data_IF_354702706116
#
_entry.id   IF_354702706116
#
_cell.length_a   1.000
_cell.length_b   1.000
_cell.length_c   1.000
_cell.angle_alpha   90.00
_cell.angle_beta   90.00
_cell.angle_gamma   90.00
#
_symmetry.space_group_name_H-M   'P 1'
#
loop_
_entity.id
_entity.type
_entity.pdbx_description
1 polymer ?
#
# COMPACT_ATOMS: atom_id res chain seq x y z
N UNK A 1 -51.09 32.81 25.99
CA UNK A 1 -49.93 33.54 24.90
C UNK A 1 -48.97 33.60 25.85
N UNK A 2 -48.70 34.07 27.15
CA UNK A 2 -47.22 34.31 27.42
C UNK A 2 -46.40 33.44 27.98
N UNK A 3 -46.94 32.37 27.68
CA UNK A 3 -46.18 31.14 28.49
C UNK A 3 -45.63 30.34 27.25
N UNK A 4 -46.21 30.73 25.94
CA UNK A 4 -45.64 29.97 24.23
C UNK A 4 -44.34 31.56 24.06
N UNK A 5 -44.55 32.29 23.95
CA UNK A 5 -42.88 32.85 23.86
C UNK A 5 -42.45 32.54 24.77
N UNK A 6 -42.25 32.72 25.83
CA UNK A 6 -41.61 32.26 27.15
C UNK A 6 -40.63 30.41 26.57
N UNK A 7 -41.41 30.00 25.90
CA UNK A 7 -40.88 28.71 25.55
C UNK A 7 -39.99 28.94 24.41
N UNK A 8 -40.65 29.47 23.34
CA UNK A 8 -40.25 29.51 22.04
C UNK A 8 -38.64 30.82 22.35
N UNK A 9 -38.58 31.78 22.88
CA UNK A 9 -37.52 32.55 23.04
C UNK A 9 -36.32 31.34 24.38
N UNK A 10 -36.75 30.51 24.93
CA UNK A 10 -35.22 29.81 25.69
C UNK A 10 -35.23 28.86 24.57
N UNK A 11 -36.45 28.27 23.74
CA UNK A 11 -35.38 27.23 22.51
C UNK A 11 -34.77 27.85 21.71
N UNK A 12 -34.88 29.38 21.47
CA UNK A 12 -33.94 29.88 20.27
C UNK A 12 -32.48 30.30 20.78
N UNK A 13 -32.69 30.96 22.66
CA UNK A 13 -31.31 31.19 23.21
C UNK A 13 -30.60 30.01 23.41
N UNK A 14 -31.13 28.79 23.65
CA UNK A 14 -30.63 27.14 23.80
C UNK A 14 -29.82 26.72 22.64
N UNK A 15 -30.67 27.00 21.52
CA UNK A 15 -30.03 26.78 20.09
C UNK A 15 -28.89 27.95 19.70
N UNK A 16 -29.10 29.48 20.16
CA UNK A 16 -27.79 30.09 19.58
C UNK A 16 -26.77 29.65 20.41
N UNK A 17 -27.10 29.47 21.78
CA UNK A 17 -25.74 28.88 22.49
C UNK A 17 -25.01 27.68 22.73
N UNK A 18 -25.83 27.14 21.61
CA UNK A 18 -25.55 25.46 21.19
C UNK A 18 -24.45 25.85 19.97
N UNK A 19 -25.14 26.83 18.85
CA UNK A 19 -23.91 26.91 18.15
C UNK A 19 -23.27 27.83 18.17
N UNK A 20 -22.91 28.06 19.26
CA UNK A 20 -21.64 29.03 19.73
C UNK A 20 -21.05 28.14 20.40
N UNK A 21 -21.24 27.24 20.96
CA UNK A 21 -20.70 26.37 21.67
C UNK A 21 -19.96 25.32 20.71
N UNK A 22 -20.76 24.66 19.46
CA UNK A 22 -20.50 24.20 18.30
C UNK A 22 -19.16 24.96 17.47
N UNK A 23 -19.43 26.56 17.13
CA UNK A 23 -18.59 26.92 16.86
C UNK A 23 -17.15 27.22 17.43
N UNK A 24 -17.37 27.58 18.56
CA UNK A 24 -15.62 27.71 19.37
C UNK A 24 -15.18 26.25 19.32
N UNK A 25 -15.95 24.47 19.30
CA UNK A 25 -15.43 23.93 19.40
C UNK A 25 -14.81 23.20 17.34
N UNK A 26 -15.53 23.77 16.77
CA UNK A 26 -15.04 23.99 15.64
C UNK A 26 -13.38 24.98 14.89
N UNK A 27 -13.70 25.79 16.03
CA UNK A 27 -12.60 27.03 15.78
C UNK A 27 -11.53 26.22 16.80
N UNK A 28 -11.80 25.76 17.79
CA UNK A 28 -10.58 25.35 18.60
C UNK A 28 -9.75 23.78 17.77
N UNK A 29 -10.85 23.40 17.22
CA UNK A 29 -10.21 21.90 15.80
C UNK A 29 -9.78 22.72 15.13
N UNK A 30 -10.06 23.82 14.36
CA UNK A 30 -9.48 24.56 13.16
C UNK A 30 -7.75 25.09 13.54
N UNK A 31 -8.00 26.24 14.47
CA UNK A 31 -6.41 26.57 14.52
C UNK A 31 -5.35 25.05 15.42
N UNK A 32 -6.14 24.12 15.75
CA UNK A 32 -5.04 23.28 15.76
C UNK A 32 -4.50 22.11 14.81
N UNK A 33 -5.41 22.54 13.66
CA UNK A 33 -4.70 21.73 12.43
C UNK A 33 -3.83 22.60 11.72
N UNK A 34 -3.12 23.47 11.84
CA UNK A 34 -2.42 24.78 11.21
C UNK A 34 -0.66 25.04 10.57
N UNK A 35 -0.60 24.21 12.17
CA UNK A 35 1.37 24.55 12.41
C UNK A 35 1.92 22.98 11.31
N UNK A 36 2.06 23.23 10.10
CA UNK A 36 3.29 22.42 9.43
C UNK A 36 4.30 21.72 10.64
N UNK A 37 4.10 20.33 10.31
CA UNK A 37 5.25 19.77 11.44
C UNK A 37 6.22 20.12 11.10
N UNK A 38 7.37 20.00 11.86
CA UNK A 38 9.17 20.42 12.39
C UNK A 38 9.71 18.96 11.59
N UNK A 39 10.24 18.81 11.40
CA UNK A 39 11.87 17.50 10.90
C UNK A 39 12.95 18.16 11.63
N UNK A 40 12.80 17.04 12.84
CA UNK A 40 13.98 17.14 13.80
C UNK A 40 15.16 16.96 13.45
N UNK A 41 16.22 17.58 13.84
CA UNK A 41 17.43 16.99 13.48
C UNK A 41 17.86 15.95 14.21
N UNK A 42 18.26 14.69 13.40
CA UNK A 42 18.87 13.57 14.10
C UNK A 42 17.64 12.44 13.88
N UNK A 43 16.60 12.91 13.08
CA UNK A 43 15.10 12.14 13.00
C UNK A 43 15.64 11.00 11.90
N UNK A 44 14.21 10.09 11.94
CA UNK A 44 14.79 8.24 11.36
C UNK A 44 12.92 8.68 10.72
N UNK A 45 12.87 8.48 9.88
CA UNK A 45 11.82 8.37 8.77
C UNK A 45 11.45 6.74 8.99
N UNK A 46 10.05 7.26 9.52
CA UNK A 46 9.53 5.88 10.31
C UNK A 46 8.09 5.32 9.36
N UNK A 47 8.47 4.15 8.82
CA UNK A 47 7.90 3.66 7.52
C UNK A 47 6.82 2.41 8.19
N UNK A 48 5.99 2.77 8.84
CA UNK A 48 4.97 1.60 9.45
C UNK A 48 4.26 1.41 8.33
N UNK A 49 4.05 -0.01 7.75
CA UNK A 49 2.91 -0.80 6.66
C UNK A 49 2.11 -1.76 7.32
N UNK A 50 1.09 -0.78 7.53
CA UNK A 50 -0.09 -1.89 8.07
C UNK A 50 -1.29 -1.56 7.40
N UNK A 51 -2.17 -2.51 6.22
CA UNK A 51 -3.56 -2.38 6.18
C UNK A 51 -3.46 -1.95 5.08
N UNK A 52 -4.24 -1.43 4.17
CA UNK A 52 -4.47 -1.24 2.83
C UNK A 52 -3.32 0.23 2.30
N UNK A 53 -2.87 -0.58 1.54
CA UNK A 53 -1.50 0.24 0.62
C UNK A 53 -2.17 0.31 -0.89
N UNK A 54 -2.79 1.43 -1.52
CA UNK A 54 -3.00 1.63 -2.71
C UNK A 54 -2.52 2.08 -3.79
N UNK A 55 -2.35 1.71 -5.08
CA UNK A 55 -1.36 2.74 -5.74
C UNK A 55 -1.61 4.11 -5.44
N UNK A 56 -2.90 4.63 -5.68
CA UNK A 56 -2.97 6.03 -5.43
C UNK A 56 -4.55 6.14 -4.16
N UNK A 57 -4.10 7.23 -3.47
CA UNK A 57 -4.85 7.14 -2.28
C UNK A 57 -5.99 8.21 -3.38
N UNK A 58 -7.44 7.82 -3.41
CA UNK A 58 -8.34 8.15 -3.33
C UNK A 58 -8.73 9.68 -2.48
N UNK A 59 -9.76 10.66 -2.80
CA UNK A 59 -9.56 11.70 -2.31
C UNK A 59 -10.57 11.22 -1.00
N UNK A 60 -10.29 11.35 0.78
CA UNK A 60 -10.93 10.69 1.77
C UNK A 60 -12.09 11.61 1.88
N UNK A 61 -13.69 11.15 1.93
CA UNK A 61 -14.58 11.89 2.06
C UNK A 61 -14.65 12.51 3.74
N UNK A 62 -15.19 13.42 4.03
CA UNK A 62 -14.99 14.18 5.19
C UNK A 62 -15.62 13.13 6.21
N UNK A 63 -16.15 12.32 6.41
CA UNK A 63 -16.20 11.26 7.44
C UNK A 63 -15.38 10.03 7.44
N UNK A 64 -14.69 10.11 7.10
CA UNK A 64 -13.10 9.12 6.91
C UNK A 64 -12.23 10.11 7.47
N UNK A 65 -12.16 11.35 7.32
CA UNK A 65 -11.18 12.57 7.92
C UNK A 65 -11.31 12.65 9.04
N UNK A 66 -13.07 12.33 9.31
CA UNK A 66 -12.87 12.53 11.05
C UNK A 66 -12.83 11.75 12.06
N UNK A 67 -13.10 10.50 11.08
CA UNK A 67 -13.05 8.95 11.82
C UNK A 67 -11.37 8.72 11.94
N UNK A 68 -10.82 8.36 10.86
CA UNK A 68 -9.06 8.34 11.04
C UNK A 68 -8.70 9.71 10.32
N UNK A 69 -7.72 9.86 11.70
CA UNK A 69 -6.65 11.43 11.87
C UNK A 69 -5.45 10.56 10.56
N UNK A 70 -5.47 9.47 10.53
CA UNK A 70 -3.66 8.87 10.12
C UNK A 70 -4.01 7.68 9.33
N UNK A 71 -4.86 8.15 8.28
CA UNK A 71 -4.75 7.37 6.70
C UNK A 71 -3.66 6.91 5.95
N UNK A 72 -3.46 6.10 6.17
CA UNK A 72 -2.79 5.05 5.56
C UNK A 72 -2.02 5.99 4.07
N UNK A 73 -0.61 6.25 3.85
CA UNK A 73 -0.50 6.44 2.56
C UNK A 73 -0.24 5.96 1.59
N UNK A 74 -0.48 6.39 0.41
CA UNK A 74 -0.51 5.30 -0.66
C UNK A 74 0.84 5.00 -1.17
N UNK A 75 1.63 4.09 -2.05
CA UNK A 75 2.35 4.13 -2.60
C UNK A 75 3.24 4.90 -3.21
N UNK A 76 3.15 5.58 -4.01
CA UNK A 76 3.19 6.74 -4.63
C UNK A 76 3.59 7.80 -3.57
N UNK A 77 3.19 8.07 -2.38
CA UNK A 77 3.28 9.04 -1.21
C UNK A 77 4.32 8.01 -0.51
N UNK A 78 4.62 7.05 -0.13
CA UNK A 78 5.11 6.04 0.49
C UNK A 78 6.51 6.39 -0.53
N UNK A 79 7.12 5.98 -1.56
CA UNK A 79 8.24 6.49 -2.65
C UNK A 79 9.08 7.72 -2.51
N UNK A 80 7.35 8.52 -2.80
CA UNK A 80 8.32 10.21 -2.79
C UNK A 80 9.06 10.30 -1.05
N UNK A 81 8.49 9.81 0.30
CA UNK A 81 8.62 10.33 1.27
C UNK A 81 10.63 9.88 1.25
N UNK A 82 10.38 8.23 1.13
CA UNK A 82 12.08 7.72 1.06
C UNK A 82 12.95 8.59 0.15
N UNK A 83 12.49 8.86 -1.10
CA UNK A 83 13.41 9.51 -2.38
C UNK A 83 13.59 10.74 -1.49
N UNK A 84 12.47 11.56 -1.17
CA UNK A 84 13.01 13.10 0.08
C UNK A 84 14.01 12.20 1.18
N UNK A 85 13.61 11.58 1.74
CA UNK A 85 14.45 11.33 2.99
C UNK A 85 16.11 11.35 2.88
N UNK A 86 16.17 10.40 1.41
CA UNK A 86 17.20 10.32 1.21
C UNK A 86 18.60 11.26 1.15
N UNK A 87 17.77 12.25 0.72
CA UNK A 87 18.74 13.77 0.21
C UNK A 87 18.48 14.71 1.91
N UNK A 88 17.64 14.46 2.81
CA UNK A 88 17.38 15.32 3.67
C UNK A 88 18.30 15.73 4.78
N UNK A 89 19.30 16.41 4.93
CA UNK A 89 20.35 15.87 6.55
C UNK A 89 19.68 15.87 7.63
N UNK A 90 18.72 16.24 7.95
CA UNK A 90 18.11 16.20 9.47
C UNK A 90 17.53 14.49 9.66
N UNK A 91 17.29 13.65 8.65
CA UNK A 91 16.98 12.34 8.09
C UNK A 91 18.34 11.26 8.39
N UNK A 92 18.73 10.19 9.32
CA UNK A 92 19.62 9.30 9.85
C UNK A 92 19.08 8.05 8.75
N UNK A 93 18.45 7.81 8.88
CA UNK A 93 18.14 6.35 7.98
C UNK A 93 15.92 5.80 8.03
N UNK A 94 15.68 5.01 7.92
CA UNK A 94 14.33 4.33 7.98
C UNK A 94 14.42 3.45 9.19
N UNK A 95 13.21 3.54 9.67
CA UNK A 95 12.87 2.50 10.42
C UNK A 95 11.24 1.75 9.69
N UNK A 96 12.00 0.82 9.31
CA UNK A 96 10.69 0.17 8.32
C UNK A 96 10.22 -1.29 9.74
N UNK A 97 8.91 -0.71 9.87
CA UNK A 97 7.56 -1.68 10.46
C UNK A 97 7.00 -2.34 9.65
N UNK A 98 7.43 -3.24 8.90
CA UNK A 98 6.04 -3.63 8.33
C UNK A 98 5.68 -4.84 9.00
N UNK A 99 4.23 -4.76 9.34
CA UNK A 99 3.16 -5.59 9.93
C UNK A 99 2.53 -6.52 8.81
N UNK A 100 1.03 -5.71 8.65
CA UNK A 100 0.38 -6.51 7.76
C UNK A 100 -0.26 -5.62 6.31
N UNK A 101 1.01 -5.46 5.42
CA UNK A 101 0.24 -4.34 4.53
C UNK A 101 -0.69 -5.62 3.78
N UNK A 102 -1.91 -4.37 3.02
CA UNK A 102 -2.30 -5.02 1.95
C UNK A 102 -2.03 -4.61 0.60
N UNK A 103 -1.29 -5.41 0.12
CA UNK A 103 -0.50 -5.09 -1.20
C UNK A 103 -0.05 -6.14 -1.99
N UNK A 104 0.17 -5.60 -3.40
CA UNK A 104 0.16 -6.97 -4.44
C UNK A 104 1.83 -7.04 -4.36
N UNK A 105 2.54 -7.73 -5.09
CA UNK A 105 4.02 -7.94 -4.71
C UNK A 105 4.68 -6.79 -6.03
N UNK A 106 3.94 -6.82 -7.35
CA UNK A 106 4.52 -5.57 -7.60
C UNK A 106 4.54 -4.32 -7.63
N UNK A 107 3.63 -3.78 -6.69
CA UNK A 107 3.22 -2.68 -5.59
C UNK A 107 4.53 -2.89 -4.94
N UNK A 108 5.14 -4.41 -4.17
CA UNK A 108 5.71 -4.18 -3.03
C UNK A 108 7.29 -3.80 -3.39
N UNK A 109 7.71 -4.65 -4.69
CA UNK A 109 8.43 -4.49 -6.14
C UNK A 109 9.53 -2.74 -5.85
N UNK A 110 7.82 -2.26 -6.32
CA UNK A 110 8.30 -0.87 -6.61
C UNK A 110 8.71 -0.08 -5.28
N UNK A 111 7.97 -0.24 -3.80
CA UNK A 111 8.75 -0.26 -2.68
C UNK A 111 9.62 -0.64 -2.51
N UNK A 112 9.87 -1.85 -2.68
CA UNK A 112 11.43 -2.72 -2.75
C UNK A 112 13.03 -1.62 -3.23
N UNK A 113 12.28 -1.18 -4.48
CA UNK A 113 13.16 -1.15 -5.29
C UNK A 113 13.94 0.86 -4.58
N UNK A 114 12.80 0.93 -4.20
CA UNK A 114 12.91 2.51 -3.68
C UNK A 114 13.60 3.01 -2.39
N UNK A 115 13.77 1.51 -1.79
CA UNK A 115 14.36 1.41 -0.43
C UNK A 115 16.08 0.99 -0.98
N UNK A 116 15.90 0.17 -1.94
CA UNK A 116 17.11 -0.07 -2.60
C UNK A 116 17.81 1.65 -3.53
N UNK A 117 17.49 2.19 -3.95
CA UNK A 117 17.61 3.53 -4.05
C UNK A 117 18.41 4.43 -2.32
N UNK A 118 17.11 4.20 -1.76
CA UNK A 118 17.68 5.12 -0.58
C UNK A 118 19.05 4.30 -0.09
N UNK A 119 19.51 3.37 -0.15
CA UNK A 119 20.42 2.88 0.77
C UNK A 119 21.85 3.43 -0.19
N UNK A 120 22.02 3.51 -1.33
CA UNK A 120 23.22 4.60 -2.13
C UNK A 120 23.10 5.68 -1.23
N UNK A 121 22.61 6.33 -0.65
CA UNK A 121 22.73 7.52 0.36
C UNK A 121 23.73 7.06 1.98
N UNK A 122 24.11 5.96 2.46
CA UNK A 122 24.92 5.38 2.97
C UNK A 122 23.96 5.39 4.30
N UNK A 123 22.95 5.48 4.75
CA UNK A 123 21.71 5.95 5.75
C UNK A 123 21.15 4.76 5.64
N UNK A 124 21.50 4.60 7.36
CA UNK A 124 21.22 3.25 7.39
C UNK A 124 19.31 2.72 7.28
N UNK A 125 18.95 1.75 6.75
CA UNK A 125 17.58 1.19 7.14
C UNK A 125 17.84 -0.07 7.89
N UNK A 126 17.02 0.06 8.97
CA UNK A 126 16.70 -1.18 9.88
C UNK A 126 15.21 -1.71 9.93
N UNK A 127 14.97 -2.72 9.77
CA UNK A 127 13.81 -3.69 9.96
C UNK A 127 13.27 -3.90 11.35
N UNK A 128 12.78 -3.63 12.11
CA UNK A 128 12.00 -4.78 13.42
C UNK A 128 10.63 -5.22 13.25
N UNK A 129 9.92 -5.97 13.84
CA UNK A 129 8.79 -6.90 13.44
C UNK A 129 8.35 -7.86 14.43
N UNK A 130 7.61 -8.09 14.95
CA UNK A 130 7.38 -9.55 15.81
C UNK A 130 6.75 -10.49 14.92
N UNK A 131 6.08 -10.22 13.19
CA UNK A 131 5.96 -11.39 12.60
C UNK A 131 6.30 -10.35 11.11
N UNK A 132 7.16 -11.46 10.42
CA UNK A 132 7.47 -10.91 8.88
C UNK A 132 6.73 -12.20 8.10
N UNK A 133 5.55 -12.08 7.30
CA UNK A 133 5.34 -12.55 6.13
C UNK A 133 6.17 -12.97 4.70
N UNK A 134 6.02 -13.44 3.72
CA UNK A 134 6.60 -13.64 2.87
C UNK A 134 6.77 -12.19 2.12
N UNK A 135 5.61 -11.74 1.94
CA UNK A 135 5.70 -10.27 1.45
C UNK A 135 6.12 -8.88 2.27
N UNK A 136 6.28 -9.45 3.81
CA UNK A 136 6.49 -8.16 4.30
C UNK A 136 8.41 -8.86 4.61
N UNK A 137 8.72 -9.71 4.57
CA UNK A 137 10.03 -9.87 4.81
C UNK A 137 10.66 -9.83 3.61
N UNK A 138 9.70 -10.33 2.08
CA UNK A 138 10.69 -9.45 0.91
C UNK A 138 10.68 -8.07 0.53
N UNK A 139 9.95 -7.49 1.41
CA UNK A 139 10.62 -6.22 1.83
C UNK A 139 11.26 -5.53 2.59
N UNK A 140 11.17 -6.27 3.75
CA UNK A 140 12.34 -6.48 5.14
C UNK A 140 13.61 -6.56 4.28
N UNK A 141 13.88 -7.44 4.20
CA UNK A 141 15.29 -7.98 3.12
C UNK A 141 16.08 -6.77 2.60
N UNK A 142 15.73 -6.13 1.82
CA UNK A 142 16.38 -4.81 1.62
C UNK A 142 17.26 -3.75 3.07
N UNK A 143 16.94 -3.84 4.61
CA UNK A 143 17.03 -3.39 5.37
C UNK A 143 18.78 -4.01 5.86
N UNK A 144 19.62 -2.86 6.14
CA UNK A 144 20.92 -3.17 6.61
C UNK A 144 21.34 -4.36 8.07
N UNK A 145 19.72 -4.08 8.26
CA UNK A 145 19.40 -5.10 9.57
C UNK A 145 18.08 -5.39 9.59
N UNK A 146 17.47 -6.77 10.12
CA UNK A 146 16.26 -7.13 10.07
C UNK A 146 16.45 -7.99 11.42
N UNK A 147 15.24 -7.22 12.15
CA UNK A 147 15.34 -7.27 13.96
C UNK A 147 14.54 -8.01 14.20
N UNK A 148 14.38 -8.84 14.88
CA UNK A 148 13.21 -9.65 15.30
C UNK A 148 12.67 -9.60 16.33
N UNK A 149 11.77 -9.43 17.60
CA UNK A 149 11.28 -10.03 18.38
C UNK A 149 11.88 -10.95 19.24
N UNK A 150 12.36 -11.46 20.47
CA UNK A 150 12.53 -12.77 20.91
C UNK A 150 11.62 -14.15 20.40
N UNK A 151 10.34 -13.76 21.08
CA UNK A 151 9.04 -14.74 20.58
C UNK A 151 8.64 -13.96 19.33
N UNK A 152 9.07 -13.81 18.62
CA UNK A 152 8.70 -13.42 17.15
C UNK A 152 8.78 -14.20 15.76
N UNK A 153 7.98 -14.26 14.94
CA UNK A 153 8.41 -15.06 13.82
C UNK A 153 8.53 -14.90 12.52
N UNK A 154 9.54 -15.80 11.76
CA UNK A 154 9.12 -15.09 10.28
C UNK A 154 8.89 -16.10 9.42
N UNK A 155 7.59 -16.13 8.87
CA UNK A 155 6.69 -17.12 8.47
C UNK A 155 7.16 -17.16 6.73
N UNK A 156 8.46 -17.79 6.48
CA UNK A 156 8.51 -18.14 5.14
C UNK A 156 8.39 -18.99 4.93
N UNK A 157 7.09 -19.35 3.89
CA UNK A 157 6.71 -19.89 3.12
C UNK A 157 7.04 -19.66 1.53
N UNK A 158 6.56 -20.94 0.47
CA UNK A 158 6.41 -21.38 -0.64
C UNK A 158 4.88 -21.02 -0.91
N UNK A 159 4.38 -20.27 -1.86
CA UNK A 159 3.01 -19.91 -2.96
C UNK A 159 2.39 -20.81 -2.73
N UNK A 160 0.85 -20.60 -2.53
CA UNK A 160 -0.48 -21.77 -2.44
C UNK A 160 -1.96 -20.97 -3.25
N UNK A 161 -2.46 -21.58 -3.44
CA UNK A 161 -4.02 -21.38 -4.01
C UNK A 161 -4.92 -22.71 -3.17
N UNK A 162 -5.31 -22.35 -2.48
CA UNK A 162 -6.24 -23.10 -2.07
C UNK A 162 -7.99 -22.74 -2.66
N UNK A 163 -8.28 -23.19 -3.74
CA UNK A 163 -10.17 -23.31 -4.50
C UNK A 163 -11.05 -24.04 -4.12
N UNK A 164 -11.80 -23.62 -4.02
CA UNK A 164 -13.14 -24.57 -3.44
C UNK A 164 -13.75 -24.85 -4.66
N UNK A 165 -14.23 -25.91 -4.50
CA UNK A 165 -15.23 -26.48 -5.50
C UNK A 165 -16.82 -26.63 -5.30
N UNK A 166 -17.71 -26.24 -5.63
CA UNK A 166 -18.89 -26.05 -5.01
C UNK A 166 -20.14 -27.24 -5.89
N UNK A 167 -19.43 -27.69 -6.72
CA UNK A 167 -20.45 -27.98 -8.25
C UNK A 167 -21.35 -29.06 -7.01
N UNK A 168 -20.57 -30.00 -6.27
CA UNK A 168 -21.15 -31.02 -5.70
C UNK A 168 -22.43 -30.48 -4.66
N UNK A 169 -21.68 -29.72 -3.91
CA UNK A 169 -22.63 -29.16 -3.03
C UNK A 169 -23.94 -28.59 -4.15
N UNK A 170 -23.90 -28.18 -4.85
CA UNK A 170 -24.65 -27.56 -6.03
C UNK A 170 -25.79 -28.51 -6.64
N UNK A 171 -25.55 -29.50 -6.89
CA UNK A 171 -25.69 -30.49 -7.56
C UNK A 171 -26.83 -31.09 -6.39
N UNK A 172 -26.46 -31.54 -5.15
CA UNK A 172 -27.20 -31.87 -4.28
C UNK A 172 -28.68 -31.13 -3.73
N UNK A 173 -28.25 -29.82 -3.70
CA UNK A 173 -29.66 -29.03 -3.55
C UNK A 173 -30.32 -28.69 -4.75
N UNK A 174 -30.37 -29.63 -5.82
CA UNK A 174 -30.48 -28.93 -7.58
C UNK A 174 -30.33 -28.20 -7.93
N UNK A 175 -29.31 -27.52 -7.72
CA UNK A 175 -29.05 -26.07 -8.16
C UNK A 175 -27.94 -26.59 -9.36
N UNK A 176 -28.46 -25.96 -10.92
CA UNK A 176 -27.59 -25.85 -12.03
C UNK A 176 -27.25 -24.34 -12.40
N UNK A 177 -25.50 -24.80 -12.64
CA UNK A 177 -25.08 -23.51 -12.96
C UNK A 177 -25.14 -23.63 -14.90
N UNK A 178 -25.50 -22.46 -15.43
CA UNK A 178 -25.80 -22.24 -16.84
C UNK A 178 -24.30 -21.17 -17.19
N UNK A 179 -22.99 -22.28 -17.71
CA UNK A 179 -21.68 -21.81 -17.86
C UNK A 179 -21.23 -21.32 -18.81
N UNK A 180 -20.85 -19.98 -19.87
CA UNK A 180 -20.07 -20.09 -21.04
C UNK A 180 -19.05 -19.38 -20.30
N UNK A 181 -18.00 -20.06 -21.30
CA UNK A 181 -16.69 -19.86 -21.15
C UNK A 181 -15.92 -19.83 -22.17
N UNK A 182 -15.04 -18.66 -22.75
CA UNK A 182 -14.15 -19.20 -24.21
C UNK A 182 -12.35 -19.43 -23.59
N UNK A 183 -11.33 -20.41 -23.95
CA UNK A 183 -10.29 -20.46 -23.29
C UNK A 183 -10.23 -21.45 -22.34
N UNK A 184 -8.66 -22.41 -22.58
CA UNK A 184 -8.66 -23.61 -22.08
C UNK A 184 -7.90 -23.03 -20.47
N UNK A 185 -7.68 -21.77 -20.27
CA UNK A 185 -6.71 -21.30 -18.83
C UNK A 185 -7.96 -20.34 -18.53
N UNK A 186 -9.36 -20.33 -18.60
CA UNK A 186 -10.39 -19.53 -18.21
C UNK A 186 -10.91 -20.44 -17.12
N UNK A 187 -10.22 -20.19 -15.93
CA UNK A 187 -10.33 -21.00 -14.99
C UNK A 187 -11.91 -20.71 -13.87
N UNK A 188 -11.52 -19.26 -13.94
CA UNK A 188 -12.34 -18.73 -12.78
C UNK A 188 -13.75 -19.30 -12.52
N UNK A 189 -14.30 -20.18 -13.79
CA UNK A 189 -15.75 -20.77 -13.41
C UNK A 189 -15.64 -22.04 -12.82
N UNK A 190 -14.48 -22.70 -13.07
CA UNK A 190 -14.05 -24.31 -12.54
C UNK A 190 -14.52 -24.42 -11.23
N UNK A 191 -14.98 -23.68 -10.33
CA UNK A 191 -15.20 -23.98 -8.59
C UNK A 191 -17.13 -24.38 -8.75
N UNK A 192 -17.14 -24.19 -9.80
CA UNK A 192 -18.83 -24.00 -10.18
C UNK A 192 -19.44 -25.54 -11.28
N UNK A 193 -18.16 -25.93 -11.74
CA UNK A 193 -18.42 -26.53 -13.08
C UNK A 193 -17.88 -28.03 -12.36
N UNK A 194 -16.26 -28.22 -12.10
CA UNK A 194 -15.89 -29.32 -11.55
C UNK A 194 -15.91 -29.51 -10.08
N UNK A 195 -15.22 -30.60 -10.06
CA UNK A 195 -14.77 -30.94 -8.60
C UNK A 195 -13.46 -30.64 -8.30
N UNK A 196 -12.58 -30.31 -9.07
CA UNK A 196 -11.24 -30.40 -9.03
C UNK A 196 -10.39 -29.52 -10.27
N UNK A 197 -9.10 -28.51 -9.09
CA UNK A 197 -8.66 -28.55 -10.62
C UNK A 197 -8.43 -28.85 -11.95
N UNK A 198 -8.47 -28.19 -13.06
CA UNK A 198 -8.51 -28.72 -14.72
C UNK A 198 -6.93 -29.03 -14.59
N UNK A 199 -6.41 -29.28 -14.95
CA UNK A 199 -4.84 -29.73 -15.61
C UNK A 199 -4.36 -28.49 -16.29
N UNK A 200 -5.13 -27.49 -16.99
CA UNK A 200 -4.69 -26.43 -17.33
C UNK A 200 -4.65 -25.06 -16.21
N UNK A 201 -5.71 -25.48 -15.41
CA UNK A 201 -5.55 -24.20 -14.04
C UNK A 201 -4.13 -24.62 -13.27
N UNK A 202 -4.35 -25.55 -13.03
CA UNK A 202 -2.66 -26.19 -12.60
C UNK A 202 -1.28 -26.01 -12.97
N UNK A 203 -1.32 -26.37 -14.14
CA UNK A 203 -0.26 -25.32 -14.83
C UNK A 203 0.04 -24.15 -14.90
N UNK A 204 -1.27 -23.36 -14.98
CA UNK A 204 -0.97 -21.85 -15.41
C UNK A 204 -0.85 -21.28 -13.55
N UNK A 205 -1.34 -21.89 -12.49
CA UNK A 205 -1.13 -21.36 -11.10
C UNK A 205 0.73 -21.83 -10.71
N UNK A 206 0.90 -23.16 -11.61
CA UNK A 206 2.53 -23.29 -10.99
C UNK A 206 3.21 -22.71 -11.94
N UNK A 207 3.11 -22.28 -12.94
CA UNK A 207 3.98 -21.26 -13.63
C UNK A 207 3.73 -20.04 -13.02
N UNK A 208 2.69 -19.33 -13.04
CA UNK A 208 2.72 -18.34 -12.00
C UNK A 208 3.35 -17.88 -10.24
N UNK A 209 2.95 -18.98 -9.93
CA UNK A 209 3.63 -19.38 -8.70
C UNK A 209 5.24 -19.49 -8.08
N UNK A 210 5.54 -20.21 -9.13
CA UNK A 210 6.86 -20.92 -9.31
C UNK A 210 7.75 -19.51 -9.78
N UNK A 211 7.55 -18.59 -11.24
CA UNK A 211 7.76 -17.08 -11.54
C UNK A 211 7.88 -16.48 -10.19
N UNK A 212 6.53 -16.36 -9.67
CA UNK A 212 6.75 -15.07 -8.26
C UNK A 212 7.49 -16.12 -7.19
N UNK A 213 7.53 -16.92 -6.95
CA UNK A 213 8.96 -17.81 -5.89
C UNK A 213 10.07 -17.28 -6.15
N UNK A 214 10.67 -17.92 -7.36
CA UNK A 214 11.94 -17.75 -7.70
C UNK A 214 12.58 -16.32 -7.54
N UNK A 215 10.98 -15.19 -8.28
CA UNK A 215 11.93 -14.04 -8.00
C UNK A 215 11.96 -12.93 -6.63
N UNK A 216 11.00 -13.90 -5.74
CA UNK A 216 11.10 -13.33 -4.44
C UNK A 216 12.34 -14.03 -3.36
N UNK A 217 12.82 -15.35 -3.80
CA UNK A 217 13.57 -15.76 -3.00
C UNK A 217 14.92 -14.87 -3.51
N UNK A 218 15.07 -14.88 -4.96
CA UNK A 218 16.36 -14.28 -5.40
C UNK A 218 16.68 -12.96 -4.99
N UNK A 219 15.29 -12.02 -5.00
CA UNK A 219 15.44 -11.02 -4.80
C UNK A 219 16.10 -10.72 -2.86
N UNK A 220 15.37 -11.57 -2.29
CA UNK A 220 16.11 -12.34 -0.64
C UNK A 220 17.28 -12.69 -0.67
N UNK A 221 17.67 -13.64 -1.25
CA UNK A 221 19.00 -13.65 -0.97
C UNK A 221 20.12 -13.08 -1.90
N UNK A 222 19.72 -12.05 -2.22
CA UNK A 222 20.75 -10.80 -3.21
C UNK A 222 21.15 -9.97 -1.93
N UNK A 223 20.36 -9.69 -0.64
CA UNK A 223 20.75 -8.81 -0.06
C UNK A 223 20.68 -9.47 1.53
N UNK A 224 20.38 -10.82 1.76
CA UNK A 224 20.33 -11.85 2.72
C UNK A 224 21.56 -12.44 2.57
N UNK A 225 22.81 -12.69 3.06
CA UNK A 225 23.79 -13.58 2.81
C UNK A 225 23.91 -14.83 2.80
N UNK A 226 22.64 -15.20 2.38
CA UNK A 226 22.04 -16.52 3.32
C UNK A 226 22.39 -18.10 1.73
N UNK A 227 22.70 -18.88 2.17
CA UNK A 227 23.00 -19.99 0.68
C UNK A 227 21.40 -20.78 0.57
N UNK A 228 21.34 -20.57 -0.84
CA UNK A 228 20.14 -21.08 -1.31
C UNK A 228 19.83 -22.10 -0.64
N UNK A 229 20.10 -23.65 -0.50
CA UNK A 229 19.56 -24.60 0.16
C UNK A 229 19.12 -24.40 1.59
N UNK A 230 20.20 -23.52 2.62
CA UNK A 230 19.95 -23.25 3.94
C UNK A 230 18.56 -22.55 3.74
N UNK A 231 17.90 -21.54 3.11
CA UNK A 231 16.99 -20.83 2.03
C UNK A 231 15.83 -21.62 2.25
N UNK A 232 15.82 -22.81 1.00
CA UNK A 232 14.85 -23.61 0.77
C UNK A 232 14.32 -24.65 2.10
N UNK A 233 15.42 -25.15 2.67
CA UNK A 233 15.53 -26.20 3.78
C UNK A 233 14.76 -25.43 4.93
N UNK A 234 14.64 -23.72 5.09
CA UNK A 234 13.86 -23.29 6.26
C UNK A 234 12.61 -23.18 5.39
N UNK A 235 12.21 -22.94 4.38
CA UNK A 235 10.91 -22.71 3.34
C UNK A 235 10.17 -24.30 3.52
N UNK A 236 10.95 -25.09 3.40
CA UNK A 236 10.42 -26.31 3.15
C UNK A 236 9.87 -27.14 4.48
N UNK A 237 10.76 -26.79 5.47
CA UNK A 237 10.48 -27.44 6.59
C UNK A 237 10.32 -26.74 7.80
N UNK A 238 9.57 -25.52 7.41
CA UNK A 238 8.99 -24.27 8.51
C UNK A 238 9.93 -24.12 9.64
N UNK A 239 11.41 -23.80 9.45
CA UNK A 239 11.84 -23.69 10.24
C UNK A 239 12.07 -22.27 11.15
N UNK A 240 11.48 -21.27 10.51
CA UNK A 240 11.15 -20.05 10.65
C UNK A 240 9.91 -19.57 12.03
N UNK A 241 9.52 -20.34 12.11
CA UNK A 241 8.27 -20.81 13.28
C UNK A 241 9.15 -20.56 14.63
N UNK A 242 10.45 -20.91 14.63
CA UNK A 242 11.23 -20.35 15.98
C UNK A 242 12.26 -19.50 15.72
N UNK A 243 12.46 -18.37 16.35
CA UNK A 243 13.11 -16.83 16.51
C UNK A 243 14.72 -17.44 16.43
N UNK A 244 15.36 -18.65 17.63
CA UNK A 244 16.97 -18.58 17.35
C UNK A 244 17.03 -19.60 15.85
N UNK A 245 15.93 -19.94 14.61
CA UNK A 245 16.52 -21.06 13.73
C UNK A 245 16.33 -18.93 12.43
N UNK A 246 15.50 -18.00 12.80
CA UNK A 246 15.69 -17.33 11.99
C UNK A 246 16.96 -16.45 12.61
N UNK A 247 17.62 -16.00 13.24
CA UNK A 247 18.82 -16.14 13.80
C UNK A 247 19.97 -16.72 13.28
N UNK A 248 19.76 -18.36 13.88
CA UNK A 248 21.15 -18.69 13.12
C UNK A 248 21.16 -19.08 11.88
N UNK A 249 19.81 -19.72 11.09
CA UNK A 249 20.15 -18.80 9.75
C UNK A 249 20.33 -17.91 8.98
N UNK A 250 20.69 -16.91 9.13
CA UNK A 250 20.98 -16.01 8.72
C UNK A 250 19.42 -14.53 7.94
N UNK A 251 18.42 -15.15 8.70
CA UNK A 251 17.23 -14.43 8.10
C UNK A 251 17.28 -13.19 9.04
N UNK A 252 17.58 -13.08 10.63
CA UNK A 252 17.28 -12.05 10.56
C UNK A 252 18.88 -11.71 11.44
N UNK A 253 19.31 -10.60 11.75
CA UNK A 253 20.68 -10.24 12.25
C UNK A 253 20.23 -10.00 14.70
N UNK A 254 19.61 -10.03 14.79
CA UNK A 254 18.97 -9.60 16.45
C UNK A 254 17.88 -10.25 16.52
N UNK A 255 17.81 -10.73 17.48
CA UNK A 255 16.68 -10.96 18.54
C UNK A 255 16.56 -10.32 19.52
N UNK A 256 15.62 -8.85 19.66
CA UNK A 256 15.52 -7.97 20.47
C UNK A 256 14.67 -7.15 20.80
N UNK A 257 14.31 -7.09 21.59
CA UNK A 257 13.11 -6.45 22.67
C UNK A 257 13.05 -5.02 21.80
N UNK A 258 11.78 -4.70 21.66
CA UNK A 258 11.85 -3.33 20.80
C UNK A 258 12.08 -2.35 21.96
N UNK A 259 11.87 -1.80 22.99
CA UNK A 259 12.65 -1.20 24.01
C UNK A 259 14.01 -1.12 23.95
N UNK A 260 15.17 -2.22 23.17
CA UNK A 260 16.16 -2.35 23.12
C UNK A 260 16.31 -1.58 21.20
N UNK A 261 15.45 -2.07 20.70
CA UNK A 261 15.33 -1.46 19.09
C UNK A 261 15.18 -0.12 19.28
N UNK A 262 14.88 0.14 20.08
CA UNK A 262 14.29 1.51 19.90
C UNK A 262 15.84 2.81 21.07
N UNK A 263 16.70 1.47 21.88
CA UNK A 263 18.11 2.27 22.32
C UNK A 263 19.00 1.99 21.14
N UNK A 264 19.15 1.11 20.28
CA UNK A 264 19.74 1.55 19.39
C UNK A 264 19.47 2.18 18.34
N UNK A 265 18.53 2.81 18.17
CA UNK A 265 18.16 3.93 17.39
C UNK A 265 18.53 5.20 17.52
N UNK A 266 18.62 4.85 19.11
CA UNK A 266 18.73 6.04 19.98
C UNK A 266 20.03 6.77 19.65
N UNK A 267 21.38 5.39 19.74
CA UNK A 267 22.60 5.51 19.90
C UNK A 267 22.92 5.89 18.27
N UNK A 268 22.45 4.73 17.50
CA UNK A 268 22.35 5.08 15.92
C UNK A 268 22.98 6.78 15.36
N UNK A 269 21.66 7.55 15.96
CA UNK A 269 21.54 8.70 15.97
C UNK A 269 22.42 9.84 16.62
N UNK A 270 23.16 9.33 17.70
CA UNK A 270 23.59 10.22 18.52
C UNK A 270 22.39 10.79 19.19
N UNK A 271 21.78 10.54 20.00
CA UNK A 271 20.59 11.17 20.92
C UNK A 271 20.77 10.32 22.36
N UNK A 272 21.01 11.16 23.56
CA UNK A 272 21.21 10.56 24.62
C UNK A 272 20.13 9.27 24.95
N UNK A 273 20.41 8.78 26.05
CA UNK A 273 19.34 7.55 26.37
C UNK A 273 18.01 8.16 26.70
N UNK A 274 18.63 9.12 28.12
CA UNK A 274 17.28 10.16 28.48
C UNK A 274 16.19 10.86 27.51
N UNK A 275 16.45 10.95 26.19
CA UNK A 275 15.55 11.50 25.40
C UNK A 275 15.31 10.88 24.27
N UNK A 276 13.81 11.28 23.92
CA UNK A 276 12.72 9.99 23.13
C UNK A 276 13.49 10.24 21.58
N UNK A 277 13.33 8.66 20.69
CA UNK A 277 13.40 8.71 19.85
C UNK A 277 12.92 9.96 19.11
N UNK A 278 13.23 10.72 17.87
CA UNK A 278 12.80 11.04 16.84
C UNK A 278 12.21 10.94 15.74
N UNK A 279 10.92 9.76 15.70
CA UNK A 279 10.44 9.18 14.59
C UNK A 279 9.59 10.50 13.74
N UNK A 280 10.02 10.31 12.65
CA UNK A 280 8.64 11.23 11.92
C UNK A 280 7.66 10.21 10.91
N UNK A 281 6.31 10.11 10.98
CA UNK A 281 5.69 9.65 9.73
C UNK A 281 5.74 9.49 8.35
N UNK A 282 5.65 8.90 7.40
CA UNK A 282 5.63 9.17 6.16
C UNK A 282 4.52 10.72 6.06
N UNK A 283 3.21 10.65 6.31
CA UNK A 283 2.61 12.18 6.41
C UNK A 283 3.19 13.41 6.83
N UNK A 284 3.60 13.33 7.96
CA UNK A 284 4.46 14.22 8.78
C UNK A 284 5.54 14.93 8.13
N UNK A 285 6.24 13.74 7.59
CA UNK A 285 7.51 13.96 6.68
C UNK A 285 7.40 14.92 5.54
N UNK A 286 5.89 14.26 4.81
CA UNK A 286 5.89 14.71 3.51
C UNK A 286 5.47 16.49 2.91
N UNK A 287 4.76 16.30 4.39
CA UNK A 287 4.16 17.84 4.74
C UNK A 287 5.14 19.07 4.58
N UNK A 288 6.26 18.02 5.50
CA UNK A 288 7.26 19.43 6.31
C UNK A 288 8.76 19.23 5.44
N UNK A 289 8.84 18.25 4.45
CA UNK A 289 10.26 18.45 4.09
C UNK A 289 10.31 19.30 2.99
N UNK A 290 11.01 19.93 2.38
CA UNK A 290 11.17 20.69 1.20
C UNK A 290 11.17 19.88 -0.08
N UNK A 291 10.12 20.28 -1.11
CA UNK A 291 10.61 19.31 -2.47
C UNK A 291 11.01 20.09 -3.32
N UNK A 292 12.34 19.57 -3.83
CA UNK A 292 12.93 20.01 -5.13
C UNK A 292 11.90 20.94 -5.68
N UNK A 293 12.69 22.20 -6.43
CA UNK A 293 12.35 23.02 -7.13
C UNK A 293 12.41 22.75 -8.52
N UNK A 294 11.18 22.07 -8.34
CA UNK A 294 11.25 21.47 -10.22
C UNK A 294 10.87 22.54 -10.96
N UNK A 295 11.62 22.95 -12.19
CA UNK A 295 10.67 23.79 -12.65
C UNK A 295 9.58 23.24 -13.22
N UNK A 296 8.45 24.48 -13.35
CA UNK A 296 6.88 23.54 -13.77
C UNK A 296 7.22 23.62 -15.36
N UNK A 297 7.04 22.56 -15.97
CA UNK A 297 6.88 22.75 -17.24
C UNK A 297 5.30 23.06 -17.27
N UNK A 298 5.34 24.12 -18.78
CA UNK A 298 3.88 24.17 -19.00
C UNK A 298 3.43 22.80 -19.59
N UNK A 299 3.70 22.11 -20.20
CA UNK A 299 3.73 20.64 -20.72
C UNK A 299 3.58 19.24 -19.43
N UNK A 300 2.69 18.81 -19.77
CA UNK A 300 2.26 17.96 -18.42
C UNK A 300 2.09 16.30 -19.19
N UNK A 301 2.58 15.74 -18.32
CA UNK A 301 1.80 13.83 -18.50
C UNK A 301 0.95 13.31 -17.42
N UNK A 302 -0.19 13.10 -18.20
CA UNK A 302 -1.44 13.06 -17.30
C UNK A 302 -1.24 11.36 -16.97
N UNK A 303 -1.49 11.20 -15.69
CA UNK A 303 -1.65 9.89 -15.20
C UNK A 303 -2.72 10.05 -14.94
N UNK A 304 -3.25 8.31 -15.05
CA UNK A 304 -4.42 7.94 -14.94
C UNK A 304 -4.41 6.85 -14.28
N UNK A 305 -5.05 6.59 -12.87
CA UNK A 305 -5.17 5.39 -12.20
C UNK A 305 -6.10 4.62 -12.20
N UNK A 306 -6.36 3.24 -12.59
CA UNK A 306 -7.15 2.53 -12.63
C UNK A 306 -6.73 1.39 -11.67
N UNK A 307 -7.64 1.28 -10.59
CA UNK A 307 -7.18 0.05 -9.37
C UNK A 307 -8.85 -0.52 -9.01
N UNK A 308 -8.75 -1.55 -9.08
CA UNK A 308 -10.15 -2.05 -8.88
C UNK A 308 -10.57 -2.79 -9.87
N UNK A 309 -11.68 -3.31 -9.94
CA UNK A 309 -13.28 -4.32 -10.53
C UNK A 309 -13.38 -3.30 -11.68
N UNK A 310 -13.44 -3.99 -13.03
CA UNK A 310 -14.01 -3.38 -13.82
C UNK A 310 -15.52 -3.47 -14.04
N UNK A 311 -16.21 -2.03 -13.77
CA UNK A 311 -17.93 -2.24 -13.84
C UNK A 311 -18.33 -1.55 -14.80
N UNK A 312 -19.86 -1.96 -15.02
CA UNK A 312 -20.62 -0.87 -16.12
C UNK A 312 -21.01 0.37 -15.90
N UNK A 313 -20.92 0.78 -14.59
CA UNK A 313 -21.42 1.86 -13.65
C UNK A 313 -21.25 1.94 -12.61
N UNK A 314 -20.20 2.95 -12.10
CA UNK A 314 -19.60 3.27 -10.61
C UNK A 314 -18.64 4.15 -10.71
N UNK A 315 -18.90 4.68 -9.59
CA UNK A 315 -17.81 5.93 -9.21
C UNK A 315 -16.89 5.68 -7.87
N UNK A 316 -17.68 4.20 -7.48
CA UNK A 316 -16.78 4.13 -5.68
C UNK A 316 -15.26 3.90 -5.40
N UNK A 317 -14.73 3.86 -4.68
CA UNK A 317 -13.60 3.82 -4.12
C UNK A 317 -13.02 2.33 -4.40
N UNK A 318 -12.33 1.91 -5.26
CA UNK A 318 -12.16 0.63 -6.05
C UNK A 318 -13.16 -0.25 -6.85
N UNK A 319 -13.69 0.77 -8.06
CA UNK A 319 -14.39 0.42 -9.17
C UNK A 319 -13.44 1.36 -10.03
N UNK A 320 -13.62 0.64 -11.42
CA UNK A 320 -13.04 0.96 -12.87
C UNK A 320 -14.49 1.28 -13.72
N UNK A 321 -14.64 2.06 -13.72
CA UNK A 321 -15.77 2.33 -14.80
C UNK A 321 -15.47 4.09 -16.22
N UNK A 322 -16.18 3.69 -17.21
CA UNK A 322 -16.11 4.34 -18.37
C UNK A 322 -17.05 5.78 -17.72
N UNK A 323 -17.97 5.49 -16.66
CA UNK A 323 -18.66 7.01 -15.92
C UNK A 323 -17.60 7.71 -15.11
N UNK A 324 -16.81 7.16 -14.50
CA UNK A 324 -15.43 7.33 -13.66
C UNK A 324 -14.89 8.20 -13.99
N UNK A 325 -13.85 7.48 -15.55
CA UNK A 325 -12.78 8.26 -16.14
C UNK A 325 -12.99 8.85 -17.01
N UNK A 326 -14.10 9.23 -17.48
CA UNK A 326 -15.00 10.32 -18.95
C UNK A 326 -14.45 11.28 -18.97
N UNK A 327 -14.46 12.38 -17.32
CA UNK A 327 -14.36 13.80 -17.41
C UNK A 327 -12.69 13.47 -17.43
N UNK A 328 -11.50 12.77 -16.86
CA UNK A 328 -10.34 12.55 -17.50
C UNK A 328 -9.76 12.85 -18.33
N UNK A 329 -10.52 11.82 -19.38
CA UNK A 329 -9.93 11.09 -20.80
C UNK A 329 -10.46 12.22 -21.61
N UNK A 330 -11.52 13.62 -21.18
CA UNK A 330 -11.98 14.53 -21.91
C UNK A 330 -11.06 15.48 -21.55
N UNK A 331 -10.58 15.73 -20.74
CA UNK A 331 -9.94 16.66 -20.01
C UNK A 331 -8.79 16.55 -20.64
N UNK A 332 -7.94 15.37 -21.10
CA UNK A 332 -6.68 14.82 -21.66
C UNK A 332 -6.99 15.56 -23.44
N UNK A 333 -7.96 14.67 -23.98
CA UNK A 333 -7.99 15.30 -25.23
C UNK A 333 -8.20 17.07 -25.31
N UNK A 334 -8.91 17.58 -25.07
CA UNK A 334 -9.14 19.30 -24.95
C UNK A 334 -8.03 19.45 -24.57
N UNK A 335 -7.13 19.27 -23.45
CA UNK A 335 -5.79 20.65 -23.22
C UNK A 335 -4.87 20.08 -24.11
N UNK A 336 -4.41 21.10 -24.76
CA UNK A 336 -3.10 21.28 -25.53
C UNK A 336 -1.68 21.00 -24.94
N UNK A 337 -1.79 21.28 -23.12
CA UNK A 337 -0.59 21.52 -22.48
C UNK A 337 -0.47 19.81 -21.96
N UNK A 338 -1.41 19.18 -22.03
CA UNK A 338 -1.29 17.64 -21.97
C UNK A 338 -0.08 17.08 -23.05
N UNK A 339 0.68 16.47 -23.07
CA UNK A 339 2.05 15.90 -24.21
C UNK A 339 2.19 14.29 -23.96
N UNK A 340 1.05 13.91 -23.02
CA UNK A 340 1.05 12.04 -23.44
C UNK A 340 0.69 11.76 -21.88
N UNK A 341 0.04 10.33 -21.87
CA UNK A 341 -0.51 9.76 -20.77
C UNK A 341 -0.06 8.56 -20.41
N UNK A 342 -0.42 8.35 -18.94
CA UNK A 342 0.44 7.20 -18.55
C UNK A 342 -1.15 6.63 -17.97
N UNK A 343 -1.65 5.17 -18.58
CA UNK A 343 -1.88 4.40 -17.51
C UNK A 343 -2.24 3.20 -16.84
N UNK A 344 -2.00 3.61 -15.02
CA UNK A 344 -1.07 2.67 -14.61
C UNK A 344 -2.44 1.60 -14.01
N UNK A 345 -2.36 0.81 -14.32
CA UNK A 345 -3.52 -0.45 -14.31
C UNK A 345 -3.04 -1.46 -13.25
N UNK A 346 -4.02 -2.04 -11.83
CA UNK A 346 -3.75 -2.92 -11.09
C UNK A 346 -5.34 -3.35 -10.82
N UNK A 347 -5.76 -4.51 -11.62
CA UNK A 347 -7.03 -4.71 -11.92
C UNK A 347 -7.45 -6.28 -12.34
N UNK A 348 -8.06 -6.96 -11.43
CA UNK A 348 -8.44 -8.29 -11.92
C UNK A 348 -9.21 -8.77 -13.38
N UNK A 349 -9.97 -7.32 -13.68
CA UNK A 349 -10.80 -7.77 -14.83
C UNK A 349 -12.04 -7.06 -14.30
N UNK A 350 -13.41 -7.47 -15.07
CA UNK A 350 -14.70 -7.59 -14.72
C UNK A 350 -15.21 -7.34 -16.27
N UNK A 351 -16.28 -6.02 -16.54
CA UNK A 351 -16.93 -6.20 -17.57
C UNK A 351 -16.24 -6.00 -18.94
N UNK A 352 -16.92 -6.86 -19.29
CA UNK A 352 -16.32 -6.84 -20.92
C UNK A 352 -16.59 -5.44 -21.80
N UNK A 353 -17.40 -5.01 -21.82
CA UNK A 353 -18.20 -4.08 -22.19
C UNK A 353 -17.79 -2.80 -21.64
N UNK A 354 -17.71 -2.39 -20.16
CA UNK A 354 -17.22 -0.96 -19.66
C UNK A 354 -15.72 -1.65 -20.02
N UNK A 355 -14.97 -2.27 -20.34
CA UNK A 355 -13.35 -2.52 -21.12
C UNK A 355 -13.40 -2.20 -22.50
N UNK A 356 -14.40 -2.20 -22.74
CA UNK A 356 -14.52 -2.15 -24.43
C UNK A 356 -14.77 -0.30 -24.82
N UNK A 357 -15.24 0.35 -23.53
CA UNK A 357 -15.72 1.75 -23.84
C UNK A 357 -14.47 2.73 -23.43
N UNK A 358 -13.94 1.94 -22.28
CA UNK A 358 -12.49 2.35 -21.52
C UNK A 358 -11.67 2.37 -22.94
N UNK A 359 -11.58 1.62 -23.27
CA UNK A 359 -10.40 1.44 -24.48
C UNK A 359 -10.57 2.44 -25.15
N UNK A 360 -12.06 2.41 -25.92
CA UNK A 360 -12.14 3.37 -26.85
C UNK A 360 -12.54 4.72 -26.64
N UNK A 361 -11.92 4.88 -25.24
CA UNK A 361 -11.37 6.22 -24.33
C UNK A 361 -10.25 6.38 -24.62
N UNK A 362 -9.18 5.40 -24.67
CA UNK A 362 -8.26 5.71 -24.92
C UNK A 362 -7.88 5.47 -26.46
N UNK A 363 -8.36 5.07 -27.18
CA UNK A 363 -7.76 4.53 -28.87
C UNK A 363 -8.11 6.15 -29.48
N UNK A 364 -9.10 7.12 -28.77
CA UNK A 364 -9.02 8.46 -29.36
C UNK A 364 -8.19 9.23 -28.82
N UNK A 365 -7.56 8.89 -27.68
CA UNK A 365 -6.16 9.47 -27.24
C UNK A 365 -5.25 9.47 -28.22
N UNK A 366 -4.71 8.36 -28.66
CA UNK A 366 -4.14 7.31 -29.22
C UNK A 366 -3.83 8.14 -30.97
N UNK A 367 -5.22 8.41 -31.01
CA UNK A 367 -5.59 9.08 -32.32
C UNK A 367 -4.82 10.69 -32.83
N UNK A 368 -4.54 11.06 -31.74
CA UNK A 368 -3.54 12.56 -31.35
C UNK A 368 -2.36 12.33 -31.45
N UNK A 369 -1.86 13.56 -31.26
CA UNK A 369 -0.47 13.46 -31.17
C UNK A 369 0.35 13.10 -29.43
N UNK A 370 -0.47 12.71 -28.87
CA UNK A 370 -0.13 12.24 -27.24
C UNK A 370 0.03 10.90 -27.34
N UNK A 371 1.25 10.24 -27.32
CA UNK A 371 1.18 8.75 -26.24
C UNK A 371 0.75 8.50 -25.15
N UNK A 372 0.27 7.19 -25.88
CA UNK A 372 -0.21 6.73 -24.27
C UNK A 372 0.52 5.67 -23.93
N UNK A 373 1.25 5.19 -22.64
CA UNK A 373 1.91 4.18 -21.85
C UNK A 373 1.20 3.72 -21.09
#
# INVERSE_FOLDING_TARGET
MKSFFKYVFATFTGIIIFLLLMFFIFAIIGVSTSSKPVISSKSTLYLKLNGPIKEKAETPDQFELLMDKNLNPDLGQITEAIKLAKNNPKIKGIYLEPLLPQMGYSSATILRESLEDFKSSGKYIYSYSEFYTPLTYFIASVADSVFLAPNGIVQMTGFASSIPFLKEFSDNLGIKWNIFYAGQFKSATEPLRLNKMSEQNRFQLHEFYSGLYNNTRDSILKYRKINRDSFELFVNNFKGLFPENALKYGLVDSLIYKIDFNALLKERNGISPKKKIKLISVNKFRKAAEKPKIKRSKNKIAVIYMEGDIVNSGKKPGEISPEKFAKAFDDILRKDNIKGVVIRVNSPGGSGGASDEILRSIDRIKETDKPVI
#
